data_IF_035395679660
#
_entry.id   IF_035395679660
#
_cell.length_a   1.000
_cell.length_b   1.000
_cell.length_c   1.000
_cell.angle_alpha   90.00
_cell.angle_beta   90.00
_cell.angle_gamma   90.00
#
_symmetry.space_group_name_H-M   'P 1'
#
loop_
_entity.id
_entity.type
_entity.pdbx_description
1 polymer ?
#
# COMPACT_ATOMS: atom_id res chain seq x y z
N UNK A 1 8.50 11.68 11.03
CA UNK A 1 7.86 12.11 10.09
C UNK A 1 6.30 12.16 10.20
N UNK A 2 5.82 13.31 9.48
CA UNK A 2 4.38 13.74 9.77
C UNK A 2 3.72 12.12 9.03
N UNK A 3 2.47 11.70 10.01
CA UNK A 3 1.56 10.74 9.91
C UNK A 3 1.48 10.47 8.05
N UNK A 4 0.97 11.76 7.33
CA UNK A 4 0.58 11.78 6.33
C UNK A 4 1.53 11.93 4.63
N UNK A 5 3.09 11.85 5.26
CA UNK A 5 3.91 12.10 4.35
C UNK A 5 4.23 10.37 4.02
N UNK A 6 3.15 9.65 4.44
CA UNK A 6 3.43 8.29 4.09
C UNK A 6 2.17 7.75 3.11
N UNK A 7 1.53 8.65 2.77
CA UNK A 7 0.67 8.83 1.27
C UNK A 7 1.01 9.12 0.26
N UNK A 8 1.48 8.82 -0.92
CA UNK A 8 1.62 9.13 -2.06
C UNK A 8 1.08 10.07 -2.70
N UNK A 9 -0.48 9.87 -1.96
CA UNK A 9 -1.40 10.32 -3.20
C UNK A 9 -2.71 10.52 -2.12
N UNK A 10 -2.79 11.86 -1.86
CA UNK A 10 -3.95 12.09 -1.09
C UNK A 10 -3.26 13.11 0.36
N UNK A 11 -1.68 13.43 0.36
CA UNK A 11 -1.25 13.36 1.73
C UNK A 11 -1.01 14.92 1.56
N UNK A 12 -1.79 15.96 0.82
CA UNK A 12 -1.80 17.43 0.93
C UNK A 12 -3.01 17.32 1.84
N UNK A 13 -4.21 17.23 1.08
CA UNK A 13 -5.57 16.92 1.57
C UNK A 13 -5.58 16.12 2.90
N UNK A 14 -5.01 15.55 2.98
CA UNK A 14 -5.20 14.92 4.50
C UNK A 14 -4.89 15.36 5.57
N UNK A 15 -3.26 16.36 5.47
CA UNK A 15 -2.50 17.47 6.09
C UNK A 15 -3.68 18.19 7.15
N UNK A 16 -4.84 18.61 6.81
CA UNK A 16 -5.76 19.26 7.18
C UNK A 16 -6.36 18.06 8.90
N UNK A 17 -7.55 18.74 9.21
CA UNK A 17 -7.99 17.66 10.40
C UNK A 17 -9.11 16.56 10.40
N UNK A 18 -8.80 15.56 9.01
CA UNK A 18 -8.63 14.79 8.88
C UNK A 18 -8.67 13.52 9.57
N UNK A 19 -7.09 13.44 10.01
CA UNK A 19 -6.78 13.27 11.24
C UNK A 19 -7.47 13.09 12.45
N UNK A 20 -7.69 14.26 12.72
CA UNK A 20 -7.78 15.24 14.24
C UNK A 20 -9.18 15.01 14.57
N UNK A 21 -10.37 13.98 13.95
CA UNK A 21 -11.13 13.59 14.13
C UNK A 21 -11.40 12.04 14.64
N UNK A 22 -10.53 11.64 14.10
CA UNK A 22 -10.09 10.03 14.18
C UNK A 22 -8.83 9.13 13.78
N UNK A 23 -7.74 9.97 14.71
CA UNK A 23 -6.69 9.47 14.29
C UNK A 23 -5.99 8.19 14.71
N UNK A 24 -4.71 7.94 14.41
CA UNK A 24 -4.34 6.32 15.00
C UNK A 24 -4.31 5.85 16.48
N UNK A 25 -4.62 6.74 17.52
CA UNK A 25 -4.82 6.74 18.88
C UNK A 25 -6.06 6.35 19.01
N UNK A 26 -7.24 7.32 18.47
CA UNK A 26 -8.49 6.83 18.72
C UNK A 26 -9.04 5.57 18.12
N UNK A 27 -8.39 5.23 16.87
CA UNK A 27 -8.70 4.10 16.07
C UNK A 27 -7.94 2.73 17.39
N UNK A 28 -7.05 3.27 18.02
CA UNK A 28 -6.22 1.89 18.81
C UNK A 28 -7.03 1.65 20.19
N UNK A 29 -7.61 3.36 20.58
CA UNK A 29 -8.41 3.15 22.05
C UNK A 29 -9.82 2.30 21.65
N UNK A 30 -10.84 2.67 20.19
CA UNK A 30 -11.85 2.24 19.97
C UNK A 30 -11.49 0.42 19.68
N UNK A 31 -10.64 0.12 19.36
CA UNK A 31 -10.30 -1.81 19.11
C UNK A 31 -9.86 -1.70 20.22
N UNK A 32 -9.02 -1.74 21.46
CA UNK A 32 -9.14 -1.90 23.15
C UNK A 32 -10.14 -1.99 23.75
N UNK A 33 -11.34 -0.95 23.53
CA UNK A 33 -12.30 -0.55 24.04
C UNK A 33 -13.32 -1.94 23.50
N UNK A 34 -12.95 -2.42 22.87
CA UNK A 34 -13.84 -3.70 21.99
C UNK A 34 -13.20 -4.79 22.06
N UNK A 35 -12.42 -4.67 23.18
CA UNK A 35 -11.91 -6.17 23.08
C UNK A 35 -10.89 -6.59 22.68
N UNK A 36 -10.23 -5.86 21.44
CA UNK A 36 -8.91 -6.13 20.74
C UNK A 36 -8.15 -6.09 21.33
N UNK A 37 -7.35 -6.75 22.28
CA UNK A 37 -5.56 -6.06 22.65
C UNK A 37 -4.53 -5.90 21.46
N UNK A 38 -4.18 -4.43 21.46
CA UNK A 38 -3.22 -4.29 20.27
C UNK A 38 -1.80 -3.96 20.98
N UNK A 39 -0.74 -4.36 20.05
CA UNK A 39 0.75 -4.44 20.16
C UNK A 39 1.34 -3.31 19.22
N UNK A 40 2.16 -2.57 19.72
CA UNK A 40 3.23 -1.85 18.77
C UNK A 40 4.63 -2.38 18.19
N UNK A 41 5.01 -3.02 17.51
CA UNK A 41 6.34 -3.43 16.99
C UNK A 41 7.52 -2.16 16.55
N UNK A 42 8.50 -2.51 16.45
CA UNK A 42 9.68 -1.44 16.55
C UNK A 42 9.48 -0.39 15.79
N UNK A 43 8.93 -0.60 14.43
CA UNK A 43 9.01 0.29 13.48
C UNK A 43 7.52 1.13 13.40
N UNK A 44 6.92 0.89 14.81
CA UNK A 44 5.51 1.72 14.69
C UNK A 44 4.20 0.88 14.18
N UNK A 45 4.23 0.00 13.48
CA UNK A 45 3.14 -1.15 12.94
C UNK A 45 2.31 -1.17 14.06
N UNK A 46 1.10 -1.44 14.28
CA UNK A 46 0.07 -1.73 15.00
C UNK A 46 -0.42 -3.25 14.71
N UNK A 47 -0.31 -4.06 15.43
CA UNK A 47 -1.35 -5.40 15.39
C UNK A 47 -1.80 -5.69 16.60
N UNK A 48 -3.13 -7.05 16.33
CA UNK A 48 -3.50 -7.37 17.29
C UNK A 48 -2.62 -8.29 17.99
N UNK A 49 -2.60 -8.39 19.32
CA UNK A 49 -1.35 -9.32 20.24
C UNK A 49 -2.05 -10.90 19.72
N UNK A 50 -2.90 -11.45 19.02
CA UNK A 50 -3.40 -12.95 18.71
C UNK A 50 -2.88 -13.05 17.77
N UNK A 51 -1.98 -11.57 16.91
CA UNK A 51 -1.81 -11.86 15.85
C UNK A 51 -2.43 -12.72 14.46
N UNK A 52 -3.83 -12.58 14.37
CA UNK A 52 -4.74 -12.90 14.14
C UNK A 52 -5.79 -12.05 13.26
N UNK A 53 -5.86 -11.82 11.99
CA UNK A 53 -7.08 -10.85 11.60
C UNK A 53 -8.20 -11.15 11.66
N UNK A 54 -8.52 -12.34 11.82
CA UNK A 54 -9.94 -12.71 12.37
C UNK A 54 -10.48 -11.96 13.61
N UNK A 55 -9.40 -11.52 14.95
CA UNK A 55 -10.03 -10.84 15.84
C UNK A 55 -9.95 -9.54 15.25
N UNK A 56 -9.63 -8.76 14.67
CA UNK A 56 -10.19 -7.20 14.25
C UNK A 56 -11.74 -7.57 13.13
N UNK A 57 -11.80 -8.40 12.35
CA UNK A 57 -12.99 -8.76 11.58
C UNK A 57 -14.14 -9.05 12.49
N UNK A 58 -14.31 -9.65 13.35
CA UNK A 58 -14.92 -10.42 14.54
C UNK A 58 -15.71 -9.06 15.23
N UNK A 59 -14.58 -8.52 15.60
CA UNK A 59 -14.51 -7.21 16.57
C UNK A 59 -15.87 -6.66 15.56
N UNK A 60 -15.22 -6.27 14.30
CA UNK A 60 -16.49 -4.98 13.68
C UNK A 60 -17.95 -5.90 13.20
N UNK A 61 -17.68 -7.28 12.79
CA UNK A 61 -19.24 -7.62 12.61
C UNK A 61 -20.12 -8.00 13.84
N UNK A 62 -18.91 -7.77 15.11
CA UNK A 62 -19.89 -8.19 16.80
C UNK A 62 -20.15 -6.68 16.65
N UNK A 63 -19.82 -5.39 16.59
CA UNK A 63 -19.99 -4.15 16.92
C UNK A 63 -21.27 -3.90 15.95
N UNK A 64 -21.25 -4.28 14.73
CA UNK A 64 -22.08 -3.88 13.16
C UNK A 64 -23.19 -4.86 14.25
N UNK A 65 -23.45 -5.89 14.32
CA UNK A 65 -24.75 -6.51 15.20
C UNK A 65 -25.02 -6.57 15.87
N UNK A 66 -24.22 -5.92 17.21
CA UNK A 66 -24.61 -5.32 18.45
C UNK A 66 -25.73 -4.30 17.94
N UNK A 67 -25.49 -3.17 17.43
CA UNK A 67 -26.03 -1.75 16.79
C UNK A 67 -27.19 -2.15 16.01
N UNK A 68 -27.60 -2.99 15.60
CA UNK A 68 -28.20 -3.77 15.06
C UNK A 68 -28.25 -3.58 13.21
N UNK A 69 -27.27 -3.66 12.52
CA UNK A 69 -26.74 -2.72 11.43
C UNK A 69 -26.91 -4.31 10.71
N UNK A 70 -28.04 -4.49 9.62
CA UNK A 70 -28.43 -5.37 8.76
C UNK A 70 -27.51 -5.61 7.54
N UNK A 71 -26.89 -6.48 7.56
CA UNK A 71 -25.92 -7.24 6.74
C UNK A 71 -25.81 -8.04 5.75
N UNK A 72 -26.21 -7.77 4.42
CA UNK A 72 -26.19 -8.57 3.62
C UNK A 72 -25.55 -8.85 2.47
N UNK A 73 -24.97 -9.89 2.54
CA UNK A 73 -24.03 -10.62 1.64
C UNK A 73 -24.33 -11.25 0.57
N UNK A 74 -23.68 -11.64 -0.47
CA UNK A 74 -23.89 -12.52 -1.76
C UNK A 74 -24.69 -11.50 -2.67
N UNK A 75 -24.68 -10.35 -2.40
CA UNK A 75 -25.47 -9.40 -3.53
C UNK A 75 -24.29 -8.59 -4.14
N UNK A 76 -25.29 -8.38 -5.37
CA UNK A 76 -24.40 -7.28 -6.17
C UNK A 76 -25.07 -5.81 -6.24
N UNK A 77 -24.42 -4.59 -5.91
CA UNK A 77 -25.41 -3.11 -6.16
C UNK A 77 -25.50 -2.61 -7.24
N UNK A 78 -25.92 -3.20 -8.56
CA UNK A 78 -26.17 -2.68 -10.11
C UNK A 78 -26.02 -1.47 -10.31
N UNK A 79 -26.87 -0.75 -9.63
CA UNK A 79 -27.16 0.57 -9.72
C UNK A 79 -27.27 1.25 -8.80
N UNK A 80 -26.78 2.63 -8.84
CA UNK A 80 -27.27 3.92 -7.99
C UNK A 80 -28.11 4.88 -8.84
N UNK A 81 -29.60 5.39 -8.54
CA UNK A 81 -29.98 7.05 -9.03
C UNK A 81 -30.62 7.66 -8.10
N UNK A 82 -30.22 8.96 -8.46
CA UNK A 82 -31.06 9.83 -7.45
C UNK A 82 -32.34 9.73 -7.83
N UNK A 83 -33.51 10.44 -6.88
CA UNK A 83 -34.99 10.14 -7.29
C UNK A 83 -35.25 11.29 -6.31
N UNK A 84 -36.63 11.81 -7.07
CA UNK A 84 -36.96 13.01 -6.24
C UNK A 84 -36.76 13.04 -4.62
N UNK A 85 -36.79 14.18 -4.11
CA UNK A 85 -36.71 15.11 -2.88
C UNK A 85 -34.84 14.30 -2.24
N UNK A 86 -34.09 14.04 -2.87
CA UNK A 86 -32.91 13.88 -2.56
C UNK A 86 -32.44 12.51 -2.09
N UNK A 87 -33.36 11.85 -2.47
CA UNK A 87 -33.18 9.78 -1.83
C UNK A 87 -32.24 9.55 -3.07
N UNK A 88 -32.34 7.73 -2.56
CA UNK A 88 -31.35 7.22 -3.90
C UNK A 88 -32.40 5.90 -3.98
N UNK A 89 -32.35 5.20 -5.08
CA UNK A 89 -32.84 4.35 -5.70
C UNK A 89 -32.19 3.50 -5.90
N UNK A 90 -31.68 2.38 -5.04
CA UNK A 90 -30.89 1.11 -5.43
C UNK A 90 -31.44 -0.21 -6.09
N UNK A 91 -30.46 -0.87 -6.98
CA UNK A 91 -30.72 -1.70 -7.68
C UNK A 91 -29.84 -2.46 -7.55
N UNK A 92 -30.43 -3.72 -6.62
CA UNK A 92 -29.38 -4.69 -5.86
C UNK A 92 -29.92 -6.09 -7.06
N UNK A 93 -29.10 -7.19 -7.35
CA UNK A 93 -29.06 -8.24 -7.58
C UNK A 93 -28.47 -9.03 -7.12
N UNK A 94 -29.06 -10.40 -6.47
CA UNK A 94 -28.02 -11.77 -6.28
C UNK A 94 -27.18 -12.47 -7.39
N UNK A 95 -26.21 -12.78 -7.29
CA UNK A 95 -25.65 -13.68 -8.33
C UNK A 95 -26.09 -14.96 -9.13
N UNK A 96 -26.77 -15.35 -8.16
CA UNK A 96 -27.59 -17.25 -8.36
C UNK A 96 -28.40 -17.36 -9.10
N UNK A 97 -29.17 -16.54 -9.10
CA UNK A 97 -30.68 -16.57 -9.33
C UNK A 97 -31.22 -14.86 -10.14
N UNK A 98 -32.00 -15.01 -11.07
CA UNK A 98 -32.50 -13.92 -11.28
C UNK A 98 -33.64 -13.08 -10.38
N UNK A 99 -33.03 -11.86 -9.31
CA UNK A 99 -33.28 -12.06 -8.55
C UNK A 99 -33.13 -9.98 -8.14
N UNK A 100 -34.36 -9.21 -8.57
CA UNK A 100 -33.95 -7.45 -8.64
C UNK A 100 -34.64 -7.21 -7.23
N UNK A 101 -34.02 -6.85 -6.76
CA UNK A 101 -34.53 -6.00 -5.57
C UNK A 101 -33.97 -4.33 -5.59
N UNK A 102 -35.10 -3.37 -4.78
CA UNK A 102 -34.96 -2.24 -5.49
C UNK A 102 -35.18 -1.31 -3.38
N UNK A 103 -34.45 -0.81 -3.68
CA UNK A 103 -34.26 -0.24 -2.19
C UNK A 103 -34.37 1.53 -2.62
N UNK A 104 -35.16 2.38 -2.03
CA UNK A 104 -34.82 3.47 -1.58
C UNK A 104 -34.06 4.19 0.16
N UNK A 105 -33.06 5.02 -0.35
CA UNK A 105 -32.32 5.03 0.38
C UNK A 105 -32.05 6.48 0.81
N UNK A 106 -32.04 6.96 1.85
CA UNK A 106 -31.75 8.52 2.07
C UNK A 106 -30.24 9.08 2.26
N UNK A 107 -29.85 8.03 2.08
CA UNK A 107 -27.87 8.56 2.63
C UNK A 107 -27.37 6.90 1.82
N UNK A 108 -26.57 7.37 1.11
CA UNK A 108 -25.66 6.31 0.55
C UNK A 108 -24.19 6.56 0.41
N UNK A 109 -23.22 5.89 1.24
CA UNK A 109 -21.65 5.02 1.31
C UNK A 109 -21.59 4.77 0.49
N UNK A 110 -20.49 5.04 -0.60
CA UNK A 110 -19.59 4.14 -1.47
C UNK A 110 -18.51 3.65 -0.64
N UNK A 111 -18.39 2.17 0.37
CA UNK A 111 -16.72 2.04 0.70
C UNK A 111 -16.32 0.63 -0.02
N UNK A 112 -16.51 0.27 -1.16
CA UNK A 112 -16.33 -0.84 -1.88
C UNK A 112 -14.88 -1.06 -2.56
N UNK A 113 -13.94 -0.18 -1.98
CA UNK A 113 -12.57 -0.12 -1.94
C UNK A 113 -12.10 -0.10 -3.15
N UNK A 114 -11.45 -0.78 -3.44
CA UNK A 114 -10.90 -0.68 -5.35
C UNK A 114 -11.64 -1.40 -6.61
N UNK A 115 -13.02 -1.77 -6.00
CA UNK A 115 -13.88 -2.75 -7.06
C UNK A 115 -14.27 -1.19 -8.15
N UNK A 116 -14.51 -2.39 -9.07
CA UNK A 116 -14.54 -1.38 -10.97
C UNK A 116 -16.06 -0.97 -10.71
N UNK A 117 -16.82 -1.88 -10.00
CA UNK A 117 -18.24 -1.53 -10.07
C UNK A 117 -18.55 -0.40 -9.24
N UNK A 118 -17.91 -0.24 -7.84
CA UNK A 118 -17.72 1.28 -7.17
C UNK A 118 -17.53 2.55 -8.07
N UNK A 119 -16.44 2.30 -8.68
CA UNK A 119 -16.16 3.47 -9.72
C UNK A 119 -16.99 3.69 -11.03
N UNK A 120 -17.71 2.55 -11.39
CA UNK A 120 -18.62 2.34 -12.30
C UNK A 120 -20.05 3.24 -11.68
N UNK A 121 -20.86 3.07 -10.33
CA UNK A 121 -21.56 3.98 -10.06
C UNK A 121 -21.09 5.41 -9.65
N UNK A 122 -20.02 5.30 -9.22
CA UNK A 122 -19.05 6.70 -9.16
C UNK A 122 -19.52 7.76 -10.46
N UNK A 123 -19.22 7.07 -11.02
CA UNK A 123 -19.12 7.80 -12.07
C UNK A 123 -20.61 7.91 -13.18
N UNK A 124 -21.29 6.92 -12.88
CA UNK A 124 -22.95 7.23 -13.00
C UNK A 124 -23.98 8.42 -12.31
N UNK A 125 -22.66 8.64 -10.77
CA UNK A 125 -23.58 9.58 -9.98
C UNK A 125 -22.47 11.18 -10.61
N UNK A 126 -22.29 11.45 -11.90
CA UNK A 126 -21.16 12.33 -12.52
C UNK A 126 -19.95 12.65 -11.55
N UNK A 127 -19.27 11.25 -10.90
CA UNK A 127 -18.51 11.78 -10.25
C UNK A 127 -17.29 11.67 -11.37
N UNK A 128 -15.87 11.90 -11.29
CA UNK A 128 -14.70 12.15 -12.06
C UNK A 128 -14.04 10.64 -11.02
N UNK A 129 -13.00 9.74 -11.93
CA UNK A 129 -12.16 9.01 -11.28
C UNK A 129 -10.70 8.77 -12.46
N UNK A 130 -9.82 9.20 -11.23
CA UNK A 130 -8.59 8.50 -11.81
C UNK A 130 -8.40 7.18 -11.91
N UNK A 131 -7.64 7.44 -13.06
CA UNK A 131 -7.34 6.03 -13.57
C UNK A 131 -6.94 5.10 -12.40
N UNK A 132 -7.39 3.83 -12.21
CA UNK A 132 -7.22 3.04 -11.13
C UNK A 132 -6.18 2.08 -11.43
N UNK A 133 -4.74 2.27 -10.47
CA UNK A 133 -3.74 0.99 -11.01
C UNK A 133 -3.07 0.62 -9.94
N UNK A 134 -2.17 -0.38 -10.10
CA UNK A 134 -1.28 -1.24 -8.72
C UNK A 134 -0.77 -0.48 -8.24
N UNK A 135 -0.45 -0.39 -6.77
CA UNK A 135 0.43 0.83 -5.83
C UNK A 135 0.81 -0.67 -4.99
N UNK A 136 1.74 -0.30 -4.44
CA UNK A 136 2.81 -1.40 -3.52
C UNK A 136 3.01 -2.86 -4.15
N UNK A 137 3.88 -2.57 -5.00
CA UNK A 137 3.94 -4.26 -5.72
C UNK A 137 5.19 -4.57 -5.76
N UNK A 138 5.56 -6.22 -5.98
CA UNK A 138 6.44 -6.39 -5.88
C UNK A 138 7.36 -6.44 -7.26
N UNK A 139 8.41 -6.43 -7.87
CA UNK A 139 9.00 -5.93 -9.15
C UNK A 139 9.40 -7.56 -9.77
N UNK A 140 8.85 -7.32 -10.85
CA UNK A 140 9.34 -8.84 -11.60
C UNK A 140 10.99 -8.80 -11.73
N UNK A 141 11.87 -9.29 -11.47
CA UNK A 141 13.36 -9.26 -12.26
C UNK A 141 13.84 -10.32 -13.43
N UNK A 142 13.99 -10.31 -14.13
CA UNK A 142 14.81 -11.08 -15.43
C UNK A 142 16.23 -11.21 -14.78
N UNK A 143 16.51 -12.04 -13.89
CA UNK A 143 18.10 -12.84 -13.80
C UNK A 143 17.43 -13.72 -12.72
N UNK A 144 17.90 -14.88 -13.67
CA UNK A 144 17.74 -16.91 -13.22
C UNK A 144 18.43 -16.97 -11.78
N UNK A 145 20.07 -16.40 -12.19
CA UNK A 145 20.59 -16.56 -10.84
C UNK A 145 20.78 -15.87 -9.54
N UNK A 146 19.93 -14.52 -9.65
CA UNK A 146 19.06 -13.80 -8.61
C UNK A 146 17.83 -14.72 -8.08
N UNK A 147 16.83 -15.26 -8.80
CA UNK A 147 16.08 -15.94 -8.18
C UNK A 147 16.19 -17.15 -7.33
N UNK A 148 17.28 -17.95 -7.96
CA UNK A 148 18.18 -18.89 -7.40
C UNK A 148 17.97 -18.66 -5.35
N UNK A 149 18.16 -16.91 -4.96
CA UNK A 149 17.95 -16.69 -3.72
C UNK A 149 17.05 -16.45 -3.22
N UNK A 150 16.07 -16.74 -3.66
CA UNK A 150 14.59 -16.71 -2.98
C UNK A 150 14.25 -16.94 -1.35
N UNK A 151 14.00 -15.90 -0.73
CA UNK A 151 14.13 -16.18 0.47
C UNK A 151 14.95 -15.18 1.21
N UNK A 152 16.11 -15.11 0.63
CA UNK A 152 16.99 -14.00 1.37
C UNK A 152 16.97 -12.64 1.64
N UNK A 153 17.11 -12.21 2.67
CA UNK A 153 16.53 -10.92 2.89
C UNK A 153 17.81 -9.67 3.29
N UNK A 154 18.08 -9.30 3.26
CA UNK A 154 18.93 -7.46 3.31
C UNK A 154 18.14 -6.69 4.41
N UNK A 155 19.02 -6.11 5.57
CA UNK A 155 18.16 -5.85 6.51
C UNK A 155 18.47 -4.08 6.42
N UNK A 156 19.04 -3.43 4.84
CA UNK A 156 19.07 -2.22 4.59
C UNK A 156 19.76 -2.31 3.45
N UNK A 157 19.52 -1.75 2.43
CA UNK A 157 19.66 -1.42 1.27
C UNK A 157 19.30 -0.09 0.49
N UNK A 158 20.08 0.72 -0.56
CA UNK A 158 19.18 1.82 -1.07
C UNK A 158 19.18 1.02 -2.49
N UNK A 159 17.78 1.62 -2.82
CA UNK A 159 17.45 1.21 -4.11
C UNK A 159 16.80 2.52 -4.92
N UNK A 160 17.01 2.50 -5.91
CA UNK A 160 16.88 3.69 -7.44
C UNK A 160 16.59 2.79 -8.62
N UNK A 161 15.49 3.65 -8.64
CA UNK A 161 14.77 3.18 -10.01
C UNK A 161 14.73 4.02 -10.92
N UNK A 162 15.17 3.88 -12.11
CA UNK A 162 15.47 4.14 -13.38
C UNK A 162 14.11 3.85 -14.58
N UNK A 163 13.33 4.20 -15.21
CA UNK A 163 12.43 4.94 -16.12
C UNK A 163 13.18 5.40 -17.19
N UNK A 164 12.95 4.71 -18.39
CA UNK A 164 13.50 4.72 -19.31
C UNK A 164 12.71 5.95 -20.09
N UNK A 165 13.43 6.65 -21.42
CA UNK A 165 13.07 7.82 -22.13
C UNK A 165 11.76 9.05 -21.26
N UNK A 166 11.10 8.88 -20.27
CA UNK A 166 10.81 10.16 -19.98
C UNK A 166 11.66 10.86 -18.91
N UNK A 167 12.50 11.45 -19.59
CA UNK A 167 13.92 11.88 -18.68
C UNK A 167 14.10 13.03 -18.31
N UNK A 168 13.29 13.75 -18.26
CA UNK A 168 13.44 15.36 -17.68
C UNK A 168 12.01 15.28 -16.37
N UNK A 169 11.24 14.85 -16.10
CA UNK A 169 9.78 14.80 -15.39
C UNK A 169 9.69 13.86 -14.37
N UNK A 170 10.62 12.82 -14.29
CA UNK A 170 10.13 11.93 -13.21
C UNK A 170 10.87 12.47 -12.03
N UNK A 171 10.43 12.66 -10.49
CA UNK A 171 11.38 12.92 -9.45
C UNK A 171 12.13 11.21 -9.17
N UNK A 172 13.47 11.90 -8.74
CA UNK A 172 14.24 10.71 -8.23
C UNK A 172 13.37 9.55 -6.98
N UNK A 173 13.01 8.43 -7.78
CA UNK A 173 12.78 7.35 -7.22
C UNK A 173 13.90 6.52 -6.81
N UNK A 174 14.05 7.16 -5.27
CA UNK A 174 14.64 6.17 -4.54
C UNK A 174 13.93 5.83 -3.41
N UNK A 175 14.66 4.78 -2.26
CA UNK A 175 14.12 4.41 -0.86
C UNK A 175 15.14 3.78 -0.34
N UNK A 176 15.32 3.69 0.66
CA UNK A 176 16.64 2.59 2.11
C UNK A 176 15.53 2.41 2.81
N UNK A 177 15.68 1.11 3.08
CA UNK A 177 15.31 -0.28 3.76
C UNK A 177 15.47 -1.75 3.21
N UNK A 178 14.63 -2.46 4.01
CA UNK A 178 14.79 -3.94 3.92
C UNK A 178 14.33 -4.60 2.50
N UNK A 179 14.95 -5.54 1.95
CA UNK A 179 15.13 -6.29 0.42
C UNK A 179 14.78 -7.23 0.85
N UNK A 180 13.84 -7.94 -0.32
CA UNK A 180 13.51 -9.35 0.16
C UNK A 180 13.79 -10.02 -1.49
N UNK A 181 14.74 -11.10 -1.90
CA UNK A 181 14.59 -11.79 -2.47
C UNK A 181 13.42 -13.06 -2.98
N UNK A 182 12.31 -12.75 -3.97
CA UNK A 182 11.23 -13.75 -4.07
C UNK A 182 11.61 -14.59 -5.50
N UNK A 183 11.21 -15.96 -5.55
CA UNK A 183 11.21 -17.19 -6.66
C UNK A 183 10.80 -16.23 -8.29
N UNK A 184 10.01 -14.72 -8.07
CA UNK A 184 10.26 -14.28 -9.19
C UNK A 184 10.77 -13.10 -9.18
N UNK A 185 10.98 -12.46 -8.98
CA UNK A 185 12.16 -10.90 -8.38
C UNK A 185 12.23 -10.57 -6.64
N UNK A 186 12.09 -9.42 -7.15
CA UNK A 186 12.49 -8.19 -5.70
C UNK A 186 10.87 -8.09 -4.94
N UNK A 187 11.06 -7.91 -3.63
CA UNK A 187 10.09 -7.46 -2.67
C UNK A 187 10.95 -6.90 -1.92
N UNK A 188 10.04 -6.69 -0.13
CA UNK A 188 10.46 -6.46 0.54
C UNK A 188 10.08 -4.47 0.88
N UNK A 189 10.11 -3.96 2.32
CA UNK A 189 9.17 -2.69 2.34
C UNK A 189 10.40 -1.41 1.35
N UNK A 190 11.12 -2.06 1.39
CA UNK A 190 12.22 -0.36 -0.21
C UNK A 190 10.91 -0.75 -0.99
N UNK A 191 10.96 -1.94 -2.04
CA UNK A 191 10.52 -2.33 -3.23
C UNK A 191 9.00 -1.62 -3.11
N UNK A 192 8.27 -2.05 -2.49
CA UNK A 192 6.84 -1.81 -2.06
C UNK A 192 7.35 -0.19 -2.11
N UNK A 193 7.78 0.04 -1.18
CA UNK A 193 7.38 1.72 -1.24
C UNK A 193 7.69 2.41 -2.45
N UNK A 194 8.74 1.97 -3.23
CA UNK A 194 9.04 2.63 -4.41
C UNK A 194 7.89 2.46 -5.52
N UNK A 195 7.15 1.04 -5.86
CA UNK A 195 6.36 1.07 -6.12
C UNK A 195 5.21 1.70 -6.31
N UNK A 196 4.84 1.98 -4.92
CA UNK A 196 3.94 3.28 -4.11
C UNK A 196 4.03 4.52 -4.83
N UNK A 197 5.71 4.75 -4.86
CA UNK A 197 5.45 6.26 -5.00
C UNK A 197 5.73 6.15 -6.70
N UNK A 198 6.33 5.04 -7.68
CA UNK A 198 6.10 5.55 -8.66
C UNK A 198 5.29 4.98 -9.42
N UNK A 199 4.18 4.56 -8.49
CA UNK A 199 2.90 3.85 -9.26
C UNK A 199 2.56 4.42 -10.96
N UNK A 200 1.97 5.91 -10.97
CA UNK A 200 1.62 5.98 -12.04
C UNK A 200 2.93 6.50 -13.31
N UNK A 201 3.87 6.77 -12.71
CA UNK A 201 5.27 6.60 -13.37
C UNK A 201 5.63 4.77 -14.21
N UNK A 202 5.91 3.98 -13.14
CA UNK A 202 6.11 2.68 -13.62
C UNK A 202 4.17 2.22 -14.98
N UNK A 203 3.31 2.19 -14.44
CA UNK A 203 2.41 2.54 -15.40
C UNK A 203 2.72 2.66 -16.60
N UNK A 204 2.90 4.40 -17.03
CA UNK A 204 2.64 5.08 -18.38
C UNK A 204 4.40 4.18 -18.93
N UNK A 205 5.20 3.58 -17.77
CA UNK A 205 6.69 2.60 -18.45
C UNK A 205 6.36 1.56 -18.79
N UNK A 206 4.77 1.02 -18.71
CA UNK A 206 4.83 -0.94 -18.49
C UNK A 206 5.42 -1.47 -17.86
N UNK A 207 5.17 -1.03 -16.55
CA UNK A 207 6.27 -1.79 -15.67
C UNK A 207 7.08 -1.96 -15.63
N UNK A 208 8.05 -1.10 -16.68
CA UNK A 208 9.19 -1.53 -17.35
C UNK A 208 10.65 -0.35 -16.78
N UNK A 209 11.98 -0.97 -16.47
CA UNK A 209 12.79 0.02 -15.91
C UNK A 209 13.96 -0.82 -15.67
N UNK A 210 15.02 0.02 -15.23
CA UNK A 210 16.40 -0.20 -14.56
C UNK A 210 15.99 -0.11 -12.83
N UNK A 211 16.07 -0.93 -12.20
CA UNK A 211 16.17 -1.05 -10.55
C UNK A 211 17.91 -1.08 -10.39
N UNK A 212 18.63 0.27 -9.45
CA UNK A 212 19.59 0.35 -9.17
C UNK A 212 19.81 -0.30 -7.32
N UNK A 213 20.55 -0.94 -6.85
CA UNK A 213 20.53 -1.58 -5.74
C UNK A 213 22.09 -1.35 -4.95
N UNK A 214 22.44 -0.66 -3.93
CA UNK A 214 23.09 -0.26 -3.15
C UNK A 214 23.23 -1.50 -1.74
N UNK A 215 23.93 -2.27 -2.25
CA UNK A 215 23.68 -3.20 -1.08
C UNK A 215 24.39 -3.08 0.32
N UNK A 216 25.58 -2.14 0.30
CA UNK A 216 25.92 -1.50 1.19
C UNK A 216 26.08 0.06 1.64
N UNK A 217 24.78 0.61 1.46
CA UNK A 217 24.25 2.07 1.94
C UNK A 217 25.19 2.92 2.74
N UNK A 218 25.38 2.20 3.78
CA UNK A 218 26.20 2.92 5.11
C UNK A 218 27.94 2.92 4.33
N UNK A 219 28.29 1.96 4.10
CA UNK A 219 29.75 2.03 3.34
C UNK A 219 30.62 2.67 2.48
N UNK A 220 30.80 3.88 2.30
CA UNK A 220 31.56 4.69 1.37
C UNK A 220 32.20 3.74 0.15
N UNK A 221 32.23 4.22 -0.77
CA UNK A 221 32.78 3.47 -2.18
C UNK A 221 34.34 2.94 -1.70
N UNK A 222 34.75 3.98 -1.39
CA UNK A 222 36.60 4.14 -1.16
C UNK A 222 36.77 2.52 0.23
N UNK A 223 36.14 2.80 0.86
CA UNK A 223 35.88 1.69 2.07
C UNK A 223 35.46 0.49 1.67
N UNK A 224 34.68 0.41 0.85
CA UNK A 224 34.20 -0.94 0.24
C UNK A 224 35.78 -1.52 -0.56
N UNK A 225 36.31 -0.99 -1.21
CA UNK A 225 37.03 -1.13 -2.10
C UNK A 225 38.48 -1.59 -1.25
N UNK A 226 38.79 -0.56 0.11
CA UNK A 226 39.86 -0.49 1.11
C UNK A 226 39.88 -2.20 1.69
N UNK A 227 38.11 -2.76 2.12
CA UNK A 227 37.98 -4.16 3.11
C UNK A 227 37.97 -4.95 1.89
N UNK A 228 37.92 -4.90 0.67
CA UNK A 228 38.00 -5.87 -0.28
C UNK A 228 39.34 -6.38 -0.65
N UNK A 229 40.57 -5.36 -0.43
CA UNK A 229 42.11 -5.38 -0.47
C UNK A 229 42.59 -6.02 0.99
N UNK A 230 41.72 -5.03 2.00
CA UNK A 230 42.41 -5.76 3.12
C UNK A 230 41.94 -7.33 3.72
N UNK A 231 40.84 -7.76 3.02
CA UNK A 231 40.81 -8.90 3.17
C UNK A 231 41.30 -9.98 2.04
N UNK A 232 41.70 -9.29 0.95
CA UNK A 232 42.73 -10.08 0.22
C UNK A 232 43.95 -10.58 0.89
N UNK A 233 44.39 -9.49 0.83
CA UNK A 233 46.06 -9.12 1.94
C UNK A 233 45.91 -10.65 2.92
N UNK A 234 44.80 -10.54 3.87
CA UNK A 234 44.69 -11.32 5.10
C UNK A 234 44.23 -12.82 4.47
N UNK A 235 43.65 -13.25 3.54
CA UNK A 235 43.22 -14.68 3.46
C UNK A 235 43.71 -15.10 2.15
N UNK A 236 45.00 -14.66 1.76
CA UNK A 236 45.52 -14.89 0.64
C UNK A 236 45.71 -16.37 0.06
N UNK A 237 45.55 -17.32 1.08
CA UNK A 237 45.37 -18.93 0.48
C UNK A 237 44.08 -19.12 0.52
N UNK A 238 42.68 -18.74 1.05
CA UNK A 238 41.43 -19.25 0.80
C UNK A 238 41.34 -18.93 -0.40
N UNK A 239 40.33 -19.80 -0.90
CA UNK A 239 39.20 -19.41 -1.59
C UNK A 239 38.35 -18.27 -2.06
N UNK A 240 37.86 -17.83 -3.24
CA UNK A 240 37.18 -16.41 -2.95
C UNK A 240 35.92 -16.72 -2.26
N UNK A 241 34.80 -17.87 -2.89
CA UNK A 241 33.68 -18.43 -2.53
C UNK A 241 33.44 -18.78 -1.05
N UNK A 242 34.65 -18.96 -0.26
CA UNK A 242 34.43 -19.34 1.57
C UNK A 242 34.68 -18.14 2.49
N UNK A 243 34.75 -17.11 1.49
CA UNK A 243 35.58 -16.63 2.03
C UNK A 243 35.05 -14.50 1.64
N UNK A 244 34.04 -13.62 2.48
CA UNK A 244 34.21 -12.14 2.16
C UNK A 244 34.49 -10.96 3.32
N UNK A 245 34.53 -10.15 3.02
CA UNK A 245 34.75 -8.72 4.42
C UNK A 245 33.32 -8.73 5.11
N UNK A 246 33.13 -8.91 6.53
CA UNK A 246 32.32 -9.40 7.24
C UNK A 246 31.67 -7.85 7.24
N UNK A 247 32.13 -6.49 7.06
CA UNK A 247 31.77 -5.57 6.97
C UNK A 247 30.20 -5.49 6.26
N UNK A 248 30.31 -5.94 5.38
CA UNK A 248 29.18 -6.22 4.37
C UNK A 248 28.13 -6.23 4.67
N UNK A 249 28.34 -7.29 5.85
CA UNK A 249 26.70 -8.08 6.15
C UNK A 249 25.74 -9.30 5.48
N UNK A 250 26.90 -9.89 4.14
CA UNK A 250 26.10 -10.28 3.32
C UNK A 250 25.82 -11.95 4.13
N UNK A 251 25.05 -12.81 2.73
CA UNK A 251 25.27 -14.04 2.70
C UNK A 251 25.89 -14.64 1.92
N UNK A 252 26.61 -16.00 2.27
CA UNK A 252 27.56 -16.89 1.30
C UNK A 252 26.73 -16.66 -0.22
N UNK A 253 25.19 -17.45 -0.49
CA UNK A 253 24.62 -17.51 -1.24
C UNK A 253 24.22 -16.07 -2.05
N UNK A 254 24.39 -15.03 -1.58
CA UNK A 254 24.75 -13.78 -2.17
C UNK A 254 26.49 -13.50 -2.57
N UNK A 255 27.43 -13.85 -2.16
CA UNK A 255 28.28 -13.29 -2.27
C UNK A 255 28.93 -14.77 -3.56
N UNK A 256 28.63 -15.59 -3.90
CA UNK A 256 28.54 -16.57 -4.84
C UNK A 256 27.81 -16.02 -6.36
N UNK A 257 26.63 -15.47 -5.74
CA UNK A 257 26.03 -14.90 -6.83
C UNK A 257 26.87 -13.32 -7.47
N UNK A 258 27.22 -12.97 -6.82
CA UNK A 258 27.80 -11.84 -7.21
C UNK A 258 29.69 -12.09 -7.50
N UNK A 259 30.36 -13.41 -7.59
CA UNK A 259 31.37 -13.85 -8.18
C UNK A 259 30.93 -14.35 -9.32
N UNK A 260 29.62 -15.22 -9.60
CA UNK A 260 29.19 -15.33 -10.75
C UNK A 260 28.96 -14.58 -12.07
N UNK A 261 28.35 -13.22 -11.13
CA UNK A 261 27.87 -12.55 -12.22
C UNK A 261 29.06 -11.33 -12.87
N UNK A 262 30.08 -11.54 -11.96
CA UNK A 262 31.44 -10.99 -12.33
C UNK A 262 32.15 -11.94 -13.25
N UNK A 263 32.00 -13.36 -13.44
CA UNK A 263 32.59 -14.37 -14.30
C UNK A 263 33.54 -15.33 -13.50
N UNK A 264 33.83 -14.28 -12.33
CA UNK A 264 35.22 -14.56 -11.26
C UNK A 264 34.90 -16.33 -10.80
N UNK A 265 36.09 -17.03 -10.71
CA UNK A 265 35.97 -18.67 -10.62
C UNK A 265 36.00 -18.00 -8.98
N UNK A 266 34.71 -18.79 -8.54
CA UNK A 266 34.79 -19.23 -6.69
C UNK A 266 35.88 -19.91 -6.44
N UNK A 267 36.34 -20.61 -6.95
CA UNK A 267 37.83 -22.06 -6.60
C UNK A 267 38.75 -21.11 -6.46
N UNK A 268 39.03 -19.89 -6.95
CA UNK A 268 40.78 -19.17 -6.81
C UNK A 268 40.66 -18.63 -5.77
N UNK A 269 42.05 -18.67 -5.45
CA UNK A 269 42.25 -17.74 -4.08
C UNK A 269 42.56 -16.69 -4.33
N UNK A 270 42.39 -15.95 -3.37
CA UNK A 270 42.42 -14.42 -3.07
C UNK A 270 43.77 -13.86 -3.21
N UNK A 271 45.01 -14.53 -3.03
CA UNK A 271 45.94 -14.10 -4.08
C UNK A 271 46.01 -14.18 -5.29
N UNK A 272 45.30 -14.44 -5.92
CA UNK A 272 45.23 -14.28 -7.41
C UNK A 272 43.76 -13.92 -8.42
N UNK A 273 43.08 -13.25 -7.52
CA UNK A 273 42.13 -12.28 -7.52
C UNK A 273 42.44 -10.77 -8.28
N UNK A 274 42.49 -10.10 -9.24
CA UNK A 274 43.04 -9.28 -9.65
C UNK A 274 42.67 -8.05 -9.38
N UNK A 275 43.31 -6.79 -9.20
CA UNK A 275 42.32 -5.70 -8.37
C UNK A 275 41.38 -4.80 -9.16
N UNK A 276 41.37 -4.82 -10.60
CA UNK A 276 40.14 -5.08 -11.08
C UNK A 276 38.67 -5.33 -10.77
N UNK A 277 38.82 -7.07 -10.86
CA UNK A 277 37.98 -7.86 -10.52
C UNK A 277 37.12 -7.02 -8.88
N UNK A 278 38.35 -6.76 -7.80
CA UNK A 278 38.07 -6.21 -6.63
C UNK A 278 37.15 -5.17 -7.02
N UNK A 279 37.79 -3.68 -8.02
CA UNK A 279 37.22 -2.61 -8.00
C UNK A 279 35.86 -3.30 -8.13
N UNK A 280 35.51 -4.17 -9.98
CA UNK A 280 34.28 -4.69 -10.06
C UNK A 280 33.02 -4.96 -9.45
N UNK A 281 33.44 -6.21 -8.09
CA UNK A 281 32.70 -6.33 -7.33
C UNK A 281 32.24 -5.02 -6.28
N UNK A 282 33.17 -3.93 -5.93
CA UNK A 282 32.96 -2.99 -5.32
C UNK A 282 31.47 -2.35 -5.79
N UNK A 283 31.97 -2.29 -7.35
CA UNK A 283 30.98 -1.05 -8.17
C UNK A 283 29.63 -2.13 -8.28
N UNK A 284 29.31 -3.27 -8.43
CA UNK A 284 28.54 -4.47 -7.68
C UNK A 284 27.71 -4.26 -6.52
N UNK A 285 28.46 -4.07 -5.58
CA UNK A 285 27.95 -4.27 -4.50
C UNK A 285 27.20 -2.64 -4.26
N UNK A 286 27.98 -1.70 -4.84
CA UNK A 286 27.01 -0.06 -4.61
C UNK A 286 26.14 -0.01 -5.40
N UNK A 287 26.36 -0.34 -6.63
CA UNK A 287 25.69 0.17 -7.91
C UNK A 287 24.82 -1.29 -8.62
N UNK A 288 24.40 -2.32 -7.94
CA UNK A 288 24.26 -3.59 -8.82
C UNK A 288 22.72 -3.20 -9.77
N UNK A 289 22.86 -3.41 -10.83
CA UNK A 289 21.20 -2.75 -12.02
C UNK A 289 20.74 -4.37 -12.25
N UNK A 290 19.28 -3.95 -11.77
CA UNK A 290 18.56 -5.30 -12.43
C UNK A 290 17.17 -4.76 -13.24
N UNK A 291 16.83 -5.16 -14.43
CA UNK A 291 16.17 -5.52 -15.63
C UNK A 291 14.62 -5.71 -14.59
N UNK A 292 14.20 -5.06 -14.30
CA UNK A 292 12.28 -4.92 -13.91
C UNK A 292 11.70 -4.69 -15.21
N UNK A 293 11.32 -6.29 -15.37
CA UNK A 293 10.31 -6.41 -16.53
C UNK A 293 8.85 -6.39 -16.21
N UNK A 294 8.32 -6.34 -15.26
CA UNK A 294 6.98 -5.85 -14.59
C UNK A 294 6.68 -5.60 -13.29
N UNK A 295 5.16 -5.78 -13.21
CA UNK A 295 5.06 -6.31 -11.62
C UNK A 295 5.03 -7.53 -11.01
N UNK A 296 4.48 -8.05 -9.52
CA UNK A 296 4.69 -9.35 -9.04
C UNK A 296 2.64 -9.66 -9.58
N UNK A 297 2.68 -10.95 -9.48
CA UNK A 297 1.23 -11.29 -9.91
C UNK A 297 -0.21 -11.52 -9.03
N UNK A 298 0.71 -11.49 -7.56
CA UNK A 298 -0.44 -11.67 -6.75
C UNK A 298 -1.18 -10.51 -6.56
N UNK A 299 -2.03 -9.97 -7.26
CA UNK A 299 -3.23 -8.90 -7.53
C UNK A 299 -3.72 -8.28 -6.06
N UNK A 300 -4.23 -9.71 -5.35
CA UNK A 300 -4.76 -8.89 -4.10
C UNK A 300 -3.72 -8.31 -2.79
N UNK A 301 -2.44 -8.37 -3.25
CA UNK A 301 -1.68 -7.78 -2.16
C UNK A 301 -1.58 -6.06 -2.57
N UNK A 302 -2.15 -5.71 -4.02
CA UNK A 302 -2.03 -4.22 -4.31
C UNK A 302 -3.32 -3.31 -3.44
N UNK A 303 -2.23 -2.29 -3.31
CA UNK A 303 -3.40 -1.20 -3.08
C UNK A 303 -3.65 -0.10 -4.34
N UNK A 304 -4.08 0.47 -4.43
CA UNK A 304 -5.20 1.02 -6.01
C UNK A 304 -4.03 1.82 -5.40
N UNK A 305 -3.27 3.02 -6.73
CA UNK A 305 -3.58 4.01 -6.62
C UNK A 305 -4.45 4.84 -8.25
N UNK A 306 -5.43 5.62 -7.54
CA UNK A 306 -6.24 6.36 -8.34
C UNK A 306 -7.77 6.12 -7.43
N UNK A 307 -8.43 6.23 -8.54
CA UNK A 307 -9.98 6.48 -7.61
C UNK A 307 -10.96 7.73 -7.65
N UNK A 308 -11.88 8.46 -6.92
CA UNK A 308 -12.44 9.68 -6.71
C UNK A 308 -11.56 10.57 -6.30
N UNK A 309 -11.28 11.66 -7.01
CA UNK A 309 -10.62 13.00 -6.59
C UNK A 309 -11.14 13.55 -5.01
N UNK A 310 -9.87 13.92 -3.99
CA UNK A 310 -10.48 14.12 -3.14
C UNK A 310 -11.23 15.70 -2.99
N UNK A 311 -10.96 16.97 -4.03
CA UNK A 311 -11.41 17.74 -4.48
C UNK A 311 -12.72 17.36 -4.91
N UNK A 312 -13.43 16.50 -5.25
CA UNK A 312 -14.71 16.06 -4.83
C UNK A 312 -15.57 16.03 -3.71
N UNK A 313 -14.76 15.73 -2.73
CA UNK A 313 -15.49 15.38 -1.63
C UNK A 313 -15.12 16.34 -0.37
N UNK A 314 -16.09 16.22 0.40
CA UNK A 314 -15.65 17.36 2.13
C UNK A 314 -15.25 16.03 2.70
N UNK A 315 -14.15 16.35 3.32
CA UNK A 315 -13.21 15.64 4.03
C UNK A 315 -13.96 15.76 5.31
N UNK A 316 -14.24 16.61 6.15
CA UNK A 316 -14.95 16.75 7.57
C UNK A 316 -15.84 16.31 7.41
N UNK A 317 -16.53 15.44 6.68
CA UNK A 317 -17.59 15.05 6.83
C UNK A 317 -18.10 13.40 5.69
N UNK A 318 -16.60 13.62 4.66
CA UNK A 318 -17.04 12.56 3.45
C UNK A 318 -18.01 12.76 2.56
N UNK A 319 -19.14 13.48 2.86
CA UNK A 319 -19.89 13.79 1.71
C UNK A 319 -19.47 14.01 0.31
N UNK A 320 -19.69 13.48 -1.02
CA UNK A 320 -19.91 14.24 -2.00
C UNK A 320 -20.02 15.99 -1.79
N UNK A 321 -18.96 16.61 -2.90
CA UNK A 321 -19.79 17.97 -3.52
C UNK A 321 -20.52 18.28 -4.37
N UNK A 322 -20.33 16.89 -5.12
CA UNK A 322 -21.49 16.69 -6.52
C UNK A 322 -22.79 16.60 -6.08
N UNK A 323 -23.02 15.35 -4.96
CA UNK A 323 -24.21 14.69 -5.15
C UNK A 323 -24.54 14.77 -3.34
N UNK A 324 -25.43 15.88 -2.69
CA UNK A 324 -25.81 15.51 -1.47
C UNK A 324 -26.34 14.61 -1.31
N UNK A 325 -25.92 14.27 0.24
CA UNK A 325 -26.41 12.61 0.71
C UNK A 325 -25.47 11.36 0.30
N UNK A 326 -24.64 11.36 -0.52
CA UNK A 326 -24.10 10.84 -1.01
C UNK A 326 -22.65 11.01 -0.55
N UNK A 327 -21.71 9.93 0.50
CA UNK A 327 -20.72 9.58 1.17
C UNK A 327 -19.71 8.61 0.23
N UNK A 328 -18.41 9.10 0.51
CA UNK A 328 -17.34 7.86 -0.09
C UNK A 328 -16.42 7.94 0.94
N UNK A 329 -15.74 6.36 1.23
CA UNK A 329 -14.55 6.40 2.43
C UNK A 329 -13.81 5.15 1.84
N UNK A 330 -12.54 5.13 2.23
CA UNK A 330 -11.70 4.07 2.25
C UNK A 330 -11.14 4.27 0.71
N UNK A 331 -10.52 2.77 0.13
CA UNK A 331 -9.76 2.66 -0.88
C UNK A 331 -10.18 3.15 -2.13
N UNK A 332 -12.01 3.63 -2.37
CA UNK A 332 -12.25 3.54 -3.52
C UNK A 332 -11.96 5.49 -3.79
N UNK A 333 -11.52 6.14 -2.85
CA UNK A 333 -11.16 7.32 -2.87
C UNK A 333 -9.61 7.27 -3.43
N UNK A 334 -9.15 8.83 -4.31
CA UNK A 334 -7.96 8.75 -5.11
C UNK A 334 -6.88 8.67 -3.96
N UNK A 335 -6.30 7.99 -2.73
CA UNK A 335 -5.79 8.05 -1.68
C UNK A 335 -4.73 6.57 -1.20
N UNK A 336 -3.88 6.49 -1.34
CA UNK A 336 -3.28 5.45 -1.01
C UNK A 336 -1.83 5.64 0.18
N UNK A 337 -1.79 5.16 0.77
CA UNK A 337 -0.32 5.00 1.67
C UNK A 337 0.33 3.80 1.48
N UNK A 338 1.91 4.02 1.83
CA UNK A 338 2.60 3.03 2.46
C UNK A 338 2.60 1.69 2.46
N UNK A 339 3.41 0.59 3.02
CA UNK A 339 2.61 -0.50 3.55
C UNK A 339 3.35 0.02 5.18
N UNK A 340 2.44 -0.64 6.41
CA UNK A 340 2.61 -0.37 7.75
C UNK A 340 1.34 0.52 8.40
N UNK A 341 -0.01 0.30 7.19
CA UNK A 341 -1.26 0.71 8.21
C UNK A 341 -1.82 1.70 7.71
N UNK A 342 -1.22 2.03 7.10
CA UNK A 342 -2.01 3.58 6.54
C UNK A 342 -2.94 3.74 5.79
N UNK A 343 -2.98 2.40 4.99
CA UNK A 343 -4.32 2.87 4.24
C UNK A 343 -5.28 1.84 5.31
N UNK A 344 -5.43 1.13 5.97
CA UNK A 344 -6.35 0.95 6.95
C UNK A 344 -6.52 2.23 7.76
N UNK A 345 -5.60 2.72 8.27
CA UNK A 345 -5.90 4.11 8.99
C UNK A 345 -6.71 5.24 7.84
N UNK A 346 -6.23 5.01 6.80
CA UNK A 346 -7.42 6.49 5.81
C UNK A 346 -9.16 5.11 5.80
N UNK A 347 -9.03 4.44 5.58
CA UNK A 347 -10.51 3.64 5.78
C UNK A 347 -11.15 3.69 7.21
N UNK A 348 -10.39 3.65 8.18
CA UNK A 348 -10.85 3.76 9.60
C UNK A 348 -11.00 5.40 9.35
N UNK A 349 -10.66 6.49 9.74
CA UNK A 349 -10.93 7.63 9.53
C UNK A 349 -11.77 7.92 8.58
N UNK A 350 -11.66 7.66 7.53
CA UNK A 350 -13.13 7.91 6.24
C UNK A 350 -14.18 7.30 6.68
N UNK A 351 -14.22 5.74 7.02
CA UNK A 351 -15.77 4.99 7.89
C UNK A 351 -15.97 5.99 8.67
N UNK A 352 -15.47 6.71 9.93
CA UNK A 352 -15.78 7.07 11.33
C UNK A 352 -16.39 8.34 10.95
N UNK A 353 -15.48 8.95 10.13
CA UNK A 353 -16.23 10.48 9.94
C UNK A 353 -17.76 10.25 8.84
N UNK A 354 -17.68 9.83 7.88
CA UNK A 354 -18.87 9.44 7.18
C UNK A 354 -20.10 8.52 7.74
N UNK A 355 -19.75 7.29 8.70
CA UNK A 355 -20.57 6.90 9.77
C UNK A 355 -21.11 7.98 10.48
N UNK A 356 -20.68 8.54 11.57
CA UNK A 356 -20.88 9.68 12.16
C UNK A 356 -21.65 10.64 11.91
N UNK A 357 -21.27 11.55 10.62
CA UNK A 357 -22.16 12.13 9.81
C UNK A 357 -23.28 11.73 9.55
N UNK A 358 -23.88 10.90 8.96
CA UNK A 358 -24.73 10.21 8.56
C UNK A 358 -25.58 9.90 9.60
N UNK A 359 -25.52 9.40 10.86
CA UNK A 359 -26.03 8.95 11.96
C UNK A 359 -26.37 10.27 12.57
N UNK A 360 -26.01 11.73 12.78
CA UNK A 360 -26.19 12.47 13.11
C UNK A 360 -27.21 13.78 12.08
N UNK A 361 -27.03 13.39 10.67
CA UNK A 361 -28.38 14.20 10.39
C UNK A 361 -29.04 13.05 10.65
N UNK A 362 -29.50 11.89 10.41
CA UNK A 362 -30.62 11.20 9.84
C UNK A 362 -31.28 10.92 11.59
N UNK A 363 -30.59 11.35 12.90
CA UNK A 363 -30.92 11.80 14.19
C UNK A 363 -31.94 13.31 13.78
N UNK A 364 -31.67 14.21 13.40
CA UNK A 364 -32.14 15.29 13.50
C UNK A 364 -32.85 15.84 12.80
N UNK A 365 -33.10 14.99 11.68
CA UNK A 365 -34.61 14.77 10.77
C UNK A 365 -35.46 14.29 11.16
N UNK A 366 -35.39 12.80 12.18
CA UNK A 366 -36.39 12.02 12.82
C UNK A 366 -37.14 12.66 13.62
N UNK A 367 -36.00 13.54 14.41
CA UNK A 367 -36.70 14.89 15.63
C UNK A 367 -37.61 15.81 15.13
N UNK A 368 -37.05 16.02 13.93
CA UNK A 368 -38.31 16.84 13.14
C UNK A 368 -39.33 16.47 12.96
N UNK A 369 -39.48 15.31 12.12
CA UNK A 369 -40.69 14.75 11.85
C UNK A 369 -41.48 14.36 13.40
N UNK A 370 -41.14 13.86 14.19
CA UNK A 370 -41.79 13.45 15.44
C UNK A 370 -42.37 14.72 15.92
N UNK A 371 -41.59 15.95 16.10
CA UNK A 371 -42.29 17.24 16.39
C UNK A 371 -42.60 17.96 15.53
N UNK A 372 -42.87 17.34 14.30
CA UNK A 372 -44.40 17.84 13.66
C UNK A 372 -45.75 17.22 13.82
N UNK A 373 -45.50 15.89 14.28
CA UNK A 373 -46.88 15.15 14.05
C UNK A 373 -47.29 15.06 15.75
N UNK A 374 -47.27 16.46 16.08
CA UNK A 374 -48.60 16.32 17.53
C UNK A 374 -49.73 16.98 17.01
N UNK A 375 -50.77 16.63 16.76
CA UNK A 375 -52.41 16.40 16.88
C UNK A 375 -52.73 16.52 15.73
N UNK A 376 -53.38 15.12 15.77
CA UNK A 376 -54.79 14.85 14.88
C UNK A 376 -55.25 13.06 14.99
N UNK A 377 -55.55 13.26 16.58
CA UNK A 377 -56.58 12.53 17.26
C UNK A 377 -57.33 12.87 18.57
N UNK A 378 -58.09 14.01 18.41
CA UNK A 378 -59.61 13.79 19.08
C UNK A 378 -60.31 14.98 18.58
N UNK A 379 -61.22 13.86 17.99
CA UNK A 379 -62.38 14.50 17.80
C UNK A 379 -63.51 13.34 18.93
#
# INVERSE_FOLDING_TARGET
MVFVENYPRGHKELRGSFFDVHGPADTMSWFSDHGVELKIEDDGRVFPVSNNSCSIIDCLLHEARRTGVQMQVGKIVSNVSCICDGKFYVIIEKRTIDFLEHVEADYVLIASGSSRQGYDIAIQLDHSVVEPMPSLFTFKIEDTHLLDLSGVTFPKVKAKLKLGSLSKTIPQLAQIGPLLVTHWGLSGPVILRLSAWGARYLFKSNYTGTLIVDFVPDIHMDDVKRFLIQHKNKLVKQKVINSYPAQFGLVKSFWRYLLEREGIDGDMLWASIPNNALESIALLLKQCPFIVAGKGQFKDEFVTSGGIPLSEITLSTMESRIRPNLFFAGEILNVDGVTGGFNFQNAWTGGYIAGTTIGERASIIHKRETMISPSSQEI
#
